data_IF_037490055492
#
_entry.id   IF_037490055492
#
_cell.length_a   1.000
_cell.length_b   1.000
_cell.length_c   1.000
_cell.angle_alpha   90.00
_cell.angle_beta   90.00
_cell.angle_gamma   90.00
#
_symmetry.space_group_name_H-M   'P 1'
#
loop_
_entity.id
_entity.type
_entity.pdbx_description
1 polymer ?
#
# COMPACT_ATOMS: atom_id res chain seq x y z
N UNK A 1 17.44 -10.97 -23.65
CA UNK A 1 16.73 -12.17 -24.21
C UNK A 1 15.33 -11.59 -24.21
N UNK A 2 13.78 -11.70 -24.14
CA UNK A 2 12.84 -10.64 -24.35
C UNK A 2 12.28 -11.93 -23.12
N UNK A 3 11.20 -11.53 -22.26
CA UNK A 3 10.91 -12.62 -21.81
C UNK A 3 9.78 -13.71 -21.82
N UNK A 4 10.17 -14.87 -21.67
CA UNK A 4 9.32 -16.23 -22.43
C UNK A 4 7.69 -15.53 -21.43
N UNK A 5 6.78 -15.43 -21.66
CA UNK A 5 5.36 -14.88 -21.51
C UNK A 5 5.28 -16.28 -20.26
N UNK A 6 5.66 -17.56 -19.89
CA UNK A 6 5.70 -18.51 -19.40
C UNK A 6 5.76 -18.37 -17.36
N UNK A 7 6.74 -17.14 -17.59
CA UNK A 7 7.56 -17.18 -15.78
C UNK A 7 6.74 -15.77 -15.56
N UNK A 8 5.95 -15.28 -16.67
CA UNK A 8 5.06 -14.06 -15.81
C UNK A 8 3.61 -14.69 -14.43
N UNK A 9 4.02 -14.37 -13.13
CA UNK A 9 2.62 -14.45 -12.21
C UNK A 9 2.10 -13.42 -12.95
N UNK A 10 1.02 -14.21 -13.74
CA UNK A 10 -0.49 -12.95 -14.29
C UNK A 10 -0.83 -12.97 -13.12
N UNK A 11 -1.07 -13.18 -11.95
CA UNK A 11 -1.94 -12.45 -11.24
C UNK A 11 -1.49 -11.19 -10.44
N UNK A 12 0.02 -11.20 -10.13
CA UNK A 12 0.79 -10.03 -9.94
C UNK A 12 0.43 -8.87 -10.31
N UNK A 13 0.56 -9.32 -11.63
CA UNK A 13 0.37 -8.09 -12.50
C UNK A 13 -0.81 -7.82 -12.61
N UNK A 14 -1.87 -8.52 -12.99
CA UNK A 14 -3.48 -7.61 -12.84
C UNK A 14 -3.50 -7.36 -11.27
N UNK A 15 -2.97 -7.69 -10.23
CA UNK A 15 -3.92 -7.51 -9.15
C UNK A 15 -3.38 -5.61 -8.88
N UNK A 16 -1.68 -5.81 -9.64
CA UNK A 16 -0.70 -4.33 -9.54
C UNK A 16 -2.13 -2.99 -10.34
N UNK A 17 -2.18 -3.73 -11.52
CA UNK A 17 -2.95 -2.57 -12.63
C UNK A 17 -4.54 -2.43 -11.88
N UNK A 18 -5.34 -3.19 -11.02
CA UNK A 18 -5.77 -2.98 -10.20
C UNK A 18 -5.80 -2.17 -9.32
N UNK A 19 -5.19 -2.17 -8.53
CA UNK A 19 -4.63 -1.53 -7.51
C UNK A 19 -4.26 -0.32 -7.81
N UNK A 20 -3.76 0.45 -9.26
CA UNK A 20 -3.01 1.47 -9.82
C UNK A 20 -4.56 1.80 -9.98
N UNK A 21 -5.55 0.86 -11.04
CA UNK A 21 -6.55 1.66 -11.17
C UNK A 21 -7.63 2.75 -9.89
N UNK A 22 -7.56 1.81 -9.05
CA UNK A 22 -7.94 2.16 -7.71
C UNK A 22 -7.20 3.58 -7.29
N UNK A 23 -6.48 3.34 -7.13
CA UNK A 23 -5.81 4.98 -6.77
C UNK A 23 -6.04 5.80 -7.93
N UNK A 24 -5.87 5.63 -9.21
CA UNK A 24 -6.39 6.75 -10.19
C UNK A 24 -7.87 7.17 -10.00
N UNK A 25 -8.34 6.24 -9.46
CA UNK A 25 -9.84 7.09 -8.98
C UNK A 25 -9.64 7.51 -7.41
N UNK A 26 -9.05 7.73 -6.67
CA UNK A 26 -9.13 8.42 -5.78
C UNK A 26 -8.28 9.72 -5.78
N UNK A 27 -7.59 9.88 -6.81
CA UNK A 27 -6.49 11.10 -7.50
C UNK A 27 -7.87 11.79 -8.31
N UNK A 28 -8.38 11.06 -9.02
CA UNK A 28 -9.48 12.08 -9.92
C UNK A 28 -10.38 12.72 -9.03
N UNK A 29 -10.98 11.67 -7.95
CA UNK A 29 -11.60 13.45 -6.83
C UNK A 29 -10.28 14.04 -5.88
N UNK A 30 -9.58 14.36 -6.09
CA UNK A 30 -8.48 14.90 -5.95
C UNK A 30 -8.20 16.00 -6.67
N UNK A 31 -8.50 15.75 -8.00
CA UNK A 31 -7.66 16.67 -9.27
C UNK A 31 -7.77 18.07 -9.19
N UNK A 32 -8.95 18.54 -8.30
CA UNK A 32 -9.06 20.07 -8.28
C UNK A 32 -8.95 20.90 -7.17
N UNK A 33 -7.91 19.89 -6.33
CA UNK A 33 -8.08 20.45 -4.52
C UNK A 33 -6.41 20.99 -4.30
N UNK A 34 -6.36 22.78 -4.23
CA UNK A 34 -5.56 23.16 -4.05
C UNK A 34 -4.48 22.98 -3.18
N UNK A 35 -4.52 21.81 -2.00
CA UNK A 35 -4.10 21.77 -1.08
C UNK A 35 -4.49 20.61 0.17
N UNK A 36 -3.42 20.28 1.03
CA UNK A 36 -4.39 19.30 2.23
C UNK A 36 -5.57 19.81 3.01
N UNK A 37 -5.41 20.71 3.25
CA UNK A 37 -6.63 21.63 3.79
C UNK A 37 -8.08 21.63 3.31
N UNK A 38 -8.33 21.57 1.96
CA UNK A 38 -8.99 21.50 0.89
C UNK A 38 -9.63 20.35 0.65
N UNK A 39 -9.02 19.47 1.02
CA UNK A 39 -8.66 17.57 0.69
C UNK A 39 -10.53 17.60 1.05
N UNK A 40 -10.81 17.37 2.43
CA UNK A 40 -12.11 17.32 3.25
C UNK A 40 -13.03 17.88 2.80
N UNK A 41 -13.14 18.91 2.01
CA UNK A 41 -14.05 19.67 1.02
C UNK A 41 -14.54 19.31 0.19
N UNK A 42 -13.38 18.82 -0.55
CA UNK A 42 -13.84 18.12 -1.72
C UNK A 42 -14.47 16.88 -1.73
N UNK A 43 -14.23 16.13 -0.55
CA UNK A 43 -14.94 14.95 -0.12
C UNK A 43 -16.27 14.97 0.30
N UNK A 44 -16.55 16.06 0.64
CA UNK A 44 -17.79 16.36 1.80
C UNK A 44 -18.97 16.97 -0.15
N UNK A 45 -18.00 17.42 -1.12
CA UNK A 45 -18.68 18.33 -1.96
C UNK A 45 -19.25 17.22 -3.18
N UNK A 46 -18.44 16.26 -2.60
CA UNK A 46 -18.77 14.85 -3.67
C UNK A 46 -19.65 14.07 -3.06
N UNK A 47 -20.17 14.19 -2.14
CA UNK A 47 -21.58 14.15 -1.43
C UNK A 47 -23.06 14.48 -1.55
N UNK A 48 -22.82 15.24 -3.03
CA UNK A 48 -24.20 16.34 -3.46
C UNK A 48 -24.96 15.43 -4.11
N UNK A 49 -26.16 14.85 -3.79
CA UNK A 49 -27.28 13.79 -4.11
C UNK A 49 -27.14 12.75 -4.36
N UNK A 50 -28.33 11.66 -4.69
CA UNK A 50 -29.14 10.79 -4.41
C UNK A 50 -27.65 9.75 -4.71
N UNK A 51 -27.02 9.92 -5.29
CA UNK A 51 -25.93 9.33 -6.25
C UNK A 51 -24.30 8.89 -5.58
N UNK A 52 -24.29 10.29 -4.88
CA UNK A 52 -23.01 10.95 -3.84
C UNK A 52 -22.52 10.26 -2.64
N UNK A 53 -23.35 9.52 -2.07
CA UNK A 53 -23.43 8.91 -0.56
C UNK A 53 -23.22 7.53 -0.78
N UNK A 54 -23.61 6.76 -1.83
CA UNK A 54 -23.23 5.41 -1.91
C UNK A 54 -22.08 5.17 -3.02
N UNK A 55 -21.64 5.97 -3.83
CA UNK A 55 -20.35 6.66 -4.55
C UNK A 55 -19.04 6.10 -3.41
N UNK A 56 -18.98 7.56 -2.48
CA UNK A 56 -18.25 7.94 -1.66
C UNK A 56 -18.27 6.70 -0.67
N UNK A 57 -19.15 6.12 -0.02
CA UNK A 57 -19.37 4.63 0.87
C UNK A 57 -18.26 3.85 -0.33
N UNK A 58 -18.81 3.56 -1.55
CA UNK A 58 -17.72 2.69 -1.91
C UNK A 58 -16.08 2.89 -1.73
N UNK A 59 -15.81 4.33 -2.25
CA UNK A 59 -14.31 4.86 -2.50
C UNK A 59 -13.52 4.87 -0.79
N UNK A 60 -14.39 5.37 0.40
CA UNK A 60 -13.91 4.81 1.83
C UNK A 60 -13.97 3.36 1.91
N UNK A 61 -14.34 2.89 1.72
CA UNK A 61 -14.86 1.47 2.19
C UNK A 61 -13.88 0.63 1.42
N UNK A 62 -13.63 0.73 -0.23
CA UNK A 62 -13.18 -0.31 -0.96
C UNK A 62 -11.79 0.37 -1.40
N UNK A 63 -11.56 1.43 -1.90
CA UNK A 63 -10.55 2.15 -2.49
C UNK A 63 -9.49 2.99 -1.80
N UNK A 64 -9.88 3.79 -1.36
CA UNK A 64 -9.57 4.86 -0.44
C UNK A 64 -7.81 3.96 0.57
N UNK A 65 -7.13 3.92 0.32
CA UNK A 65 -5.67 3.64 1.37
C UNK A 65 -5.91 2.04 1.03
N UNK A 66 -6.97 0.94 0.87
CA UNK A 66 -6.83 0.08 0.66
C UNK A 66 -5.98 -0.45 -1.02
N UNK A 67 -6.36 -0.18 -2.14
CA UNK A 67 -5.38 0.04 -3.29
C UNK A 67 -4.30 0.61 -2.73
N UNK A 68 -3.77 1.68 -2.33
CA UNK A 68 -2.35 2.07 -1.94
C UNK A 68 -1.60 0.97 -1.17
N UNK A 69 -2.16 0.44 -0.25
CA UNK A 69 -1.71 -0.48 0.26
C UNK A 69 -1.26 -1.94 -0.11
N UNK A 70 -2.57 -2.39 -0.97
CA UNK A 70 -2.21 -3.71 -1.61
C UNK A 70 -1.15 -3.72 -2.99
N UNK A 71 -0.80 -1.89 -3.29
CA UNK A 71 -0.04 -1.72 -4.47
C UNK A 71 1.58 -1.54 -3.63
N UNK A 72 1.79 -0.97 -2.28
CA UNK A 72 2.76 -0.99 -1.25
C UNK A 72 3.74 -2.66 -1.19
N UNK A 73 2.43 -3.24 -0.78
CA UNK A 73 2.79 -4.81 -0.67
C UNK A 73 3.25 -5.64 -2.20
N UNK A 74 2.72 -5.47 -2.81
CA UNK A 74 2.83 -5.71 -4.08
C UNK A 74 4.04 -4.93 -5.03
N UNK A 75 4.15 -4.01 -4.89
CA UNK A 75 5.61 -3.38 -5.12
C UNK A 75 6.93 -4.06 -4.18
N UNK A 76 6.42 -3.96 -2.88
CA UNK A 76 7.79 -4.75 -2.09
C UNK A 76 7.91 -5.96 -2.02
N UNK A 77 7.02 -6.94 -2.65
CA UNK A 77 7.11 -8.20 -3.51
C UNK A 77 8.00 -8.07 -4.54
N UNK A 78 7.96 -7.13 -5.30
CA UNK A 78 7.97 -7.03 -6.56
C UNK A 78 9.68 -6.72 -6.87
N UNK A 79 10.00 -6.23 -5.87
CA UNK A 79 11.57 -6.09 -5.49
C UNK A 79 12.43 -7.23 -5.25
N UNK A 80 11.69 -8.34 -4.42
CA UNK A 80 12.09 -9.43 -3.83
C UNK A 80 12.19 -10.64 -5.38
N UNK A 81 10.71 -10.45 -6.06
CA UNK A 81 10.65 -11.32 -7.61
C UNK A 81 11.72 -10.97 -8.61
N UNK A 82 12.24 -9.22 -8.14
CA UNK A 82 12.92 -8.75 -9.58
C UNK A 82 14.14 -9.43 -8.77
N UNK A 83 14.58 -9.24 -7.77
CA UNK A 83 16.12 -9.37 -7.10
C UNK A 83 16.32 -10.95 -7.26
N UNK A 84 15.46 -12.00 -7.24
CA UNK A 84 15.53 -13.12 -7.12
C UNK A 84 15.88 -13.79 -8.49
N UNK A 85 15.19 -13.01 -9.48
CA UNK A 85 15.09 -13.52 -10.67
C UNK A 85 16.42 -12.98 -11.49
N UNK A 86 16.98 -11.99 -11.06
CA UNK A 86 18.24 -11.65 -11.77
C UNK A 86 19.55 -12.36 -11.04
N UNK A 87 19.63 -12.79 -9.66
CA UNK A 87 20.39 -13.40 -9.15
C UNK A 87 20.58 -14.82 -9.46
N UNK A 88 19.26 -15.82 -9.46
CA UNK A 88 18.90 -16.65 -10.10
C UNK A 88 19.85 -16.56 -11.45
N UNK A 89 20.23 -15.64 -12.28
CA UNK A 89 20.80 -15.84 -13.68
C UNK A 89 22.08 -15.50 -13.66
N UNK A 90 22.76 -15.40 -11.99
CA UNK A 90 23.99 -15.07 -12.12
C UNK A 90 24.88 -13.90 -12.09
N UNK A 91 23.37 -12.90 -12.54
CA UNK A 91 23.41 -11.53 -12.15
C UNK A 91 23.40 -10.58 -10.96
N UNK A 92 24.35 -9.57 -10.98
CA UNK A 92 24.44 -8.65 -9.85
C UNK A 92 22.85 -8.01 -10.02
N UNK A 93 22.13 -7.99 -9.06
CA UNK A 93 20.52 -7.21 -9.10
C UNK A 93 20.75 -5.79 -8.39
N UNK A 94 22.04 -5.49 -7.77
CA UNK A 94 21.97 -4.34 -7.31
C UNK A 94 22.15 -2.81 -8.49
N UNK A 95 22.49 -3.33 -9.59
CA UNK A 95 22.42 -1.75 -10.44
C UNK A 95 21.47 -2.38 -10.80
N UNK A 96 20.59 -3.34 -11.38
CA UNK A 96 19.52 -2.69 -11.56
C UNK A 96 18.12 -2.18 -10.47
N UNK A 97 18.32 -2.48 -9.04
CA UNK A 97 17.27 -2.34 -8.19
C UNK A 97 17.48 -0.86 -8.31
N UNK A 98 18.92 -0.38 -7.72
CA UNK A 98 19.24 1.33 -7.69
C UNK A 98 18.85 2.21 -8.82
N UNK A 99 19.21 1.41 -10.20
CA UNK A 99 19.02 2.64 -11.28
C UNK A 99 17.70 2.94 -11.40
N UNK A 100 16.63 1.75 -11.13
CA UNK A 100 15.22 1.40 -11.52
C UNK A 100 14.51 2.43 -10.02
N UNK A 101 14.69 2.74 -8.83
CA UNK A 101 14.50 3.31 -7.87
C UNK A 101 14.64 4.76 -7.77
N UNK A 102 15.87 4.87 -8.38
CA UNK A 102 16.22 6.30 -8.10
C UNK A 102 15.67 7.06 -9.26
N UNK A 103 15.46 6.29 -10.19
CA UNK A 103 14.53 6.88 -11.75
C UNK A 103 13.13 7.33 -10.99
N UNK A 104 12.94 6.53 -10.79
CA UNK A 104 11.53 6.39 -10.04
C UNK A 104 10.94 7.44 -9.18
N UNK A 105 11.96 7.71 -7.99
CA UNK A 105 12.14 8.86 -7.04
C UNK A 105 12.26 9.94 -7.73
N UNK A 106 13.54 10.10 -8.86
CA UNK A 106 13.51 11.41 -9.78
C UNK A 106 12.61 12.17 -10.25
N UNK A 107 11.82 11.01 -11.05
CA UNK A 107 10.14 11.03 -11.33
C UNK A 107 9.45 11.77 -10.24
N UNK A 108 9.23 11.38 -9.35
CA UNK A 108 8.17 11.47 -8.15
C UNK A 108 8.43 12.55 -7.60
N UNK A 109 9.97 13.10 -7.83
CA UNK A 109 10.47 14.71 -7.39
C UNK A 109 10.09 15.53 -8.36
N UNK A 110 10.00 15.27 -10.05
CA UNK A 110 9.58 15.95 -10.85
C UNK A 110 8.12 16.36 -10.66
N UNK A 111 7.41 15.19 -10.25
CA UNK A 111 6.13 15.16 -10.33
C UNK A 111 5.62 16.01 -9.09
N UNK A 112 6.54 16.06 -7.89
CA UNK A 112 5.88 16.44 -6.73
C UNK A 112 6.34 17.75 -6.96
N UNK A 113 6.79 18.45 -7.71
CA UNK A 113 6.17 19.85 -8.06
C UNK A 113 5.69 20.68 -9.12
N UNK A 114 4.68 19.42 -9.40
CA UNK A 114 3.23 19.72 -10.31
C UNK A 114 2.24 18.93 -9.35
N UNK A 115 2.28 18.29 -7.96
CA UNK A 115 1.33 17.71 -7.37
C UNK A 115 1.29 17.66 -6.33
N UNK A 116 0.44 17.73 -5.18
CA UNK A 116 0.86 17.26 -3.83
C UNK A 116 0.90 15.80 -3.52
N UNK A 117 1.10 15.22 -2.87
CA UNK A 117 0.94 13.90 -2.51
C UNK A 117 1.35 12.82 -3.33
N UNK A 118 2.34 13.05 -4.03
CA UNK A 118 3.49 12.18 -5.03
C UNK A 118 3.61 10.84 -4.28
N UNK A 119 3.29 9.89 -4.79
CA UNK A 119 2.91 8.69 -4.51
C UNK A 119 4.26 7.88 -4.95
N UNK A 120 5.47 8.02 -5.70
CA UNK A 120 6.42 7.88 -6.32
C UNK A 120 7.56 7.84 -5.83
N UNK A 121 7.68 9.16 -5.30
CA UNK A 121 8.79 9.50 -4.35
C UNK A 121 8.90 8.66 -3.16
N UNK A 122 8.06 8.88 -2.72
CA UNK A 122 8.23 8.03 -1.22
C UNK A 122 8.00 6.66 -1.59
N UNK A 123 7.32 5.35 -2.99
CA UNK A 123 8.01 4.78 -3.01
C UNK A 123 9.25 4.10 -3.79
N UNK A 124 9.86 5.10 -4.72
CA UNK A 124 11.08 4.85 -4.86
C UNK A 124 12.36 5.38 -3.72
N UNK A 125 12.11 6.18 -2.92
CA UNK A 125 12.77 6.34 -1.76
C UNK A 125 12.80 5.14 -0.58
N UNK A 126 11.25 4.51 -0.13
CA UNK A 126 11.29 3.26 0.54
C UNK A 126 11.92 2.28 -0.13
N UNK A 127 11.52 2.20 -1.44
CA UNK A 127 12.89 0.88 -2.15
C UNK A 127 13.90 0.89 -2.27
N UNK A 128 14.62 2.00 -1.74
CA UNK A 128 16.14 2.36 -1.99
C UNK A 128 16.68 1.51 -0.47
N UNK A 129 15.82 1.92 0.92
CA UNK A 129 16.03 0.87 2.39
C UNK A 129 15.65 -0.51 2.12
N UNK A 130 14.66 -0.61 1.53
CA UNK A 130 14.22 -2.75 1.57
C UNK A 130 15.11 -3.33 0.32
N UNK A 131 16.28 -2.84 -0.30
CA UNK A 131 16.99 -3.56 -0.55
C UNK A 131 18.21 -4.25 0.11
N UNK A 132 18.85 -4.08 1.23
CA UNK A 132 19.42 -4.73 2.52
C UNK A 132 18.69 -5.78 3.24
N UNK A 133 17.53 -5.50 3.31
CA UNK A 133 16.48 -6.07 3.96
C UNK A 133 15.52 -7.62 3.10
N UNK A 134 16.12 -7.53 2.09
CA UNK A 134 15.63 -8.71 0.99
C UNK A 134 16.46 -9.91 1.22
N UNK A 135 17.26 -10.05 2.35
CA UNK A 135 17.59 -11.53 2.30
C UNK A 135 16.93 -12.07 4.14
N UNK A 136 16.03 -11.02 4.34
CA UNK A 136 15.57 -11.73 5.63
C UNK A 136 14.19 -12.72 5.83
N UNK A 137 13.96 -13.31 6.74
CA UNK A 137 13.31 -14.59 6.64
C UNK A 137 11.75 -13.88 6.79
N UNK A 138 10.68 -14.50 6.69
CA UNK A 138 9.42 -14.17 6.38
C UNK A 138 9.09 -13.43 7.99
N UNK A 139 8.93 -13.60 8.96
CA UNK A 139 9.31 -13.52 10.17
C UNK A 139 9.60 -12.41 10.50
N UNK A 140 10.97 -12.19 10.68
CA UNK A 140 12.24 -10.95 10.78
C UNK A 140 11.41 -9.53 9.71
N UNK A 141 10.90 -9.80 8.75
CA UNK A 141 10.29 -8.84 7.82
C UNK A 141 9.00 -8.44 8.83
N UNK A 142 8.24 -9.27 9.07
CA UNK A 142 6.83 -8.93 9.77
C UNK A 142 7.19 -7.72 10.83
N UNK A 143 8.44 -8.72 11.31
CA UNK A 143 8.90 -7.73 13.04
C UNK A 143 9.52 -6.51 12.89
N UNK A 144 10.07 -5.90 11.58
CA UNK A 144 10.48 -4.67 11.02
C UNK A 144 9.16 -4.29 10.70
N UNK A 145 8.64 -4.45 9.61
CA UNK A 145 7.01 -3.91 9.47
C UNK A 145 6.28 -3.70 10.54
N UNK A 146 6.15 -4.33 11.62
CA UNK A 146 5.65 -3.92 12.98
C UNK A 146 6.60 -3.06 13.92
N UNK A 147 7.97 -3.08 13.87
CA UNK A 147 8.41 -1.79 14.51
C UNK A 147 8.24 -0.72 13.81
N UNK A 148 8.26 -0.94 12.43
CA UNK A 148 8.64 0.55 11.62
C UNK A 148 7.00 1.43 11.77
N UNK A 149 5.84 0.40 12.12
CA UNK A 149 4.77 1.00 12.30
C UNK A 149 4.39 1.24 13.92
N UNK A 150 4.59 0.61 14.91
CA UNK A 150 4.73 0.89 16.00
C UNK A 150 5.70 2.29 16.28
N UNK A 151 6.88 2.11 15.47
CA UNK A 151 7.71 3.57 15.19
C UNK A 151 6.86 4.95 15.04
N UNK A 152 6.33 4.67 14.11
CA UNK A 152 5.01 5.77 13.23
C UNK A 152 3.88 6.36 14.53
N UNK A 153 3.61 5.58 15.18
CA UNK A 153 2.52 5.57 15.79
C UNK A 153 3.00 6.30 17.44
N UNK A 154 4.26 5.97 17.84
CA UNK A 154 5.13 6.47 19.17
C UNK A 154 5.51 8.21 18.69
N UNK A 155 5.80 8.37 17.32
CA UNK A 155 6.12 9.54 16.91
C UNK A 155 4.61 10.19 17.18
N UNK A 156 3.77 9.70 16.65
CA UNK A 156 2.45 10.24 16.62
C UNK A 156 2.14 11.63 16.20
N UNK A 157 3.18 11.98 15.18
CA UNK A 157 3.14 12.99 13.47
C UNK A 157 2.36 12.23 12.57
N UNK A 158 1.42 12.86 11.84
CA UNK A 158 0.41 12.45 11.22
C UNK A 158 1.20 12.14 9.61
N UNK A 159 2.36 13.57 9.88
CA UNK A 159 3.05 12.73 8.06
C UNK A 159 4.35 11.99 8.09
N UNK A 160 4.53 11.91 9.42
CA UNK A 160 5.44 10.41 9.69
C UNK A 160 4.60 9.10 9.68
N UNK A 161 3.54 9.06 9.91
CA UNK A 161 2.28 8.16 9.81
C UNK A 161 2.05 7.85 8.31
N UNK A 162 1.76 8.67 7.67
CA UNK A 162 1.77 8.42 6.10
C UNK A 162 2.85 7.95 5.56
N UNK A 163 4.19 8.64 5.81
CA UNK A 163 5.34 8.75 4.90
C UNK A 163 5.70 6.89 5.50
N UNK A 164 5.93 6.52 6.66
CA UNK A 164 6.59 4.84 7.29
C UNK A 164 5.10 4.50 6.71
N UNK A 165 3.73 4.19 6.76
CA UNK A 165 3.03 3.22 5.99
C UNK A 165 3.63 2.78 5.14
N UNK A 166 3.70 3.07 3.98
CA UNK A 166 4.39 2.86 2.48
C UNK A 166 5.29 1.83 2.80
N UNK A 167 6.62 2.01 3.40
CA UNK A 167 7.58 1.08 3.70
C UNK A 167 7.32 -0.32 4.40
N UNK A 168 6.25 -0.11 5.60
CA UNK A 168 5.61 -0.92 6.25
C UNK A 168 4.77 -1.87 5.73
N UNK A 169 4.03 -1.78 4.73
CA UNK A 169 2.94 -2.19 4.11
C UNK A 169 4.24 -3.13 2.96
N UNK A 170 4.74 -2.29 2.29
CA UNK A 170 6.27 -2.77 1.55
C UNK A 170 6.97 -4.09 2.23
N UNK A 171 7.57 -4.12 3.17
CA UNK A 171 8.17 -5.09 4.80
C UNK A 171 7.02 -6.26 4.51
N UNK A 172 5.49 -5.98 4.60
CA UNK A 172 4.59 -7.07 4.67
C UNK A 172 4.40 -7.54 3.46
N UNK A 173 4.47 -6.86 2.16
CA UNK A 173 4.47 -7.65 0.95
C UNK A 173 5.88 -8.31 0.76
N UNK A 174 7.28 -8.43 0.94
CA UNK A 174 8.37 -9.10 0.87
C UNK A 174 7.91 -9.86 1.86
N UNK A 175 7.49 -10.16 3.20
CA UNK A 175 6.89 -11.10 3.80
C UNK A 175 6.34 -12.54 3.04
N UNK A 176 4.98 -11.68 3.08
CA UNK A 176 3.94 -12.53 2.12
C UNK A 176 4.58 -13.03 0.70
N UNK A 177 5.50 -12.77 -0.08
CA UNK A 177 5.83 -13.38 -1.00
C UNK A 177 6.85 -14.10 -0.50
N UNK A 178 7.60 -14.20 0.37
CA UNK A 178 8.41 -15.28 0.94
C UNK A 178 7.74 -16.38 1.77
N UNK A 179 6.61 -15.81 1.79
CA UNK A 179 5.73 -17.08 2.62
C UNK A 179 4.66 -17.70 1.39
N UNK A 180 5.04 -17.88 0.30
CA UNK A 180 4.12 -18.05 -1.27
C UNK A 180 2.99 -17.69 -1.05
N UNK A 181 2.16 -16.48 -0.53
CA UNK A 181 0.93 -16.26 -0.77
C UNK A 181 1.17 -15.25 -2.17
N UNK A 182 1.58 -14.83 -1.94
CA UNK A 182 1.62 -13.38 -3.23
C UNK A 182 2.03 -14.38 -4.55
N UNK A 183 2.91 -15.41 -4.47
CA UNK A 183 3.46 -16.17 -5.69
C UNK A 183 2.41 -17.37 -6.22
N UNK A 184 1.21 -17.09 -5.48
CA UNK A 184 -0.07 -18.56 -5.69
C UNK A 184 0.39 -19.63 -5.48
N UNK A 185 1.77 -19.58 -4.65
CA UNK A 185 2.41 -21.11 -4.11
C UNK A 185 1.30 -22.16 -3.34
N UNK A 186 0.16 -21.75 -2.53
CA UNK A 186 -1.01 -22.55 -1.91
C UNK A 186 -1.85 -23.21 -2.56
N UNK A 187 -2.47 -24.06 -2.10
CA UNK A 187 -3.53 -24.37 -2.69
C UNK A 187 -4.76 -23.20 -2.50
N UNK A 188 -5.81 -23.11 -3.16
CA UNK A 188 -7.16 -23.00 -3.40
C UNK A 188 -7.92 -23.14 -1.51
N UNK A 189 -7.85 -24.41 -1.17
CA UNK A 189 -8.43 -24.12 0.06
C UNK A 189 -7.56 -23.25 1.16
N UNK A 190 -6.94 -23.00 0.99
CA UNK A 190 -6.12 -22.13 1.96
C UNK A 190 -6.42 -21.22 1.70
N UNK A 191 -6.64 -20.45 0.49
CA UNK A 191 -6.86 -18.60 0.06
C UNK A 191 -8.18 -18.72 0.65
N UNK A 192 -9.56 -19.71 0.38
CA UNK A 192 -10.73 -19.43 1.15
C UNK A 192 -10.47 -19.64 2.34
N UNK A 193 -10.06 -20.23 3.27
CA UNK A 193 -9.74 -20.15 4.54
C UNK A 193 -9.15 -19.08 4.79
N UNK A 194 -8.02 -18.09 4.20
CA UNK A 194 -7.70 -17.02 4.54
C UNK A 194 -8.80 -16.20 4.65
N UNK A 195 -9.22 -15.85 3.40
CA UNK A 195 -10.35 -14.88 3.66
C UNK A 195 -11.33 -15.10 4.38
N UNK A 196 -12.03 -15.96 4.62
CA UNK A 196 -12.65 -16.47 5.86
C UNK A 196 -12.48 -15.73 6.87
N UNK A 197 -11.28 -16.33 7.38
CA UNK A 197 -10.56 -15.55 8.66
C UNK A 197 -10.37 -14.41 8.81
N UNK A 198 -10.07 -13.54 7.79
CA UNK A 198 -9.57 -12.19 7.40
C UNK A 198 -11.16 -11.19 7.46
N UNK A 199 -12.20 -11.49 7.19
CA UNK A 199 -13.44 -11.05 7.44
C UNK A 199 -14.10 -11.11 8.60
N UNK A 200 -13.66 -12.91 8.89
CA UNK A 200 -14.46 -13.19 10.17
C UNK A 200 -13.59 -12.45 11.18
N UNK A 201 -12.53 -11.88 11.74
CA UNK A 201 -11.63 -11.25 12.35
C UNK A 201 -12.10 -9.35 11.82
N UNK A 202 -11.60 -9.18 10.06
CA UNK A 202 -11.84 -7.97 10.27
C UNK A 202 -12.97 -7.17 10.29
N UNK A 203 -14.19 -7.99 9.90
CA UNK A 203 -15.73 -7.53 10.03
C UNK A 203 -15.89 -7.16 11.61
N UNK A 204 -15.31 -7.36 12.42
CA UNK A 204 -15.71 -7.32 13.94
C UNK A 204 -15.24 -6.16 14.65
N UNK A 205 -13.62 -6.17 14.17
CA UNK A 205 -12.98 -5.26 14.64
C UNK A 205 -13.35 -3.83 13.52
N UNK A 206 -13.80 -3.56 12.58
CA UNK A 206 -13.75 -1.96 11.55
C UNK A 206 -15.47 -1.64 12.52
N UNK A 207 -16.18 -2.86 12.49
CA UNK A 207 -17.63 -2.72 13.29
C UNK A 207 -17.46 -1.97 14.54
N UNK A 208 -16.21 -2.57 15.21
CA UNK A 208 -15.99 -2.07 16.65
C UNK A 208 -15.48 -0.59 16.91
N UNK A 209 -14.74 -0.38 16.19
CA UNK A 209 -13.99 1.13 15.46
C UNK A 209 -14.97 1.63 15.60
N UNK A 210 -15.97 1.27 13.95
CA UNK A 210 -16.79 2.17 13.75
C UNK A 210 -18.22 3.02 14.85
N UNK A 211 -18.13 1.82 15.96
CA UNK A 211 -19.61 2.41 16.92
C UNK A 211 -18.38 3.16 17.90
N UNK A 212 -17.28 2.49 18.33
CA UNK A 212 -16.03 4.08 19.29
C UNK A 212 -15.68 5.50 18.44
N UNK A 213 -16.09 5.42 16.93
CA UNK A 213 -16.19 6.99 16.60
C UNK A 213 -16.65 8.02 17.02
N UNK A 214 -17.69 7.62 17.62
CA UNK A 214 -18.44 8.90 17.76
C UNK A 214 -18.71 9.17 19.12
N UNK A 215 -17.19 8.74 19.97
CA UNK A 215 -17.27 9.28 21.92
C UNK A 215 -16.07 9.67 21.61
N UNK A 216 -14.67 9.15 20.76
CA UNK A 216 -13.40 9.47 20.59
C UNK A 216 -13.07 9.73 19.70
N UNK A 217 -12.68 10.97 19.00
CA UNK A 217 -11.92 11.65 18.07
C UNK A 217 -10.49 10.40 17.85
N UNK A 218 -9.48 10.42 18.91
CA UNK A 218 -8.55 9.73 18.75
C UNK A 218 -8.47 8.54 18.62
N UNK A 219 -9.06 8.01 19.36
CA UNK A 219 -9.57 6.05 18.95
C UNK A 219 -10.03 6.14 17.06
N UNK A 220 -10.81 6.93 17.21
CA UNK A 220 -11.21 6.56 15.56
C UNK A 220 -9.92 6.67 14.67
N UNK A 221 -9.27 7.60 14.84
CA UNK A 221 -8.29 7.94 14.24
C UNK A 221 -7.27 6.84 13.73
N UNK A 222 -6.69 6.29 14.89
CA UNK A 222 -6.18 5.00 15.35
C UNK A 222 -6.23 3.47 14.49
N UNK A 223 -8.07 3.26 15.32
CA UNK A 223 -8.17 2.76 14.13
C UNK A 223 -9.16 2.84 13.15
N UNK A 224 -8.99 3.67 12.26
CA UNK A 224 -9.08 4.15 11.16
C UNK A 224 -7.44 4.35 9.79
N UNK A 225 -6.66 4.41 10.74
CA UNK A 225 -5.43 4.12 10.36
C UNK A 225 -4.79 3.03 9.90
N UNK A 226 -5.68 1.60 10.70
CA UNK A 226 -5.51 0.34 10.57
C UNK A 226 -6.07 0.20 9.00
N UNK A 227 -6.90 1.25 8.45
CA UNK A 227 -7.57 0.98 6.94
C UNK A 227 -7.81 2.01 6.16
N UNK A 228 -8.45 2.85 6.44
CA UNK A 228 -8.51 4.37 5.91
C UNK A 228 -8.49 5.29 6.80
N UNK A 229 -7.46 6.70 6.79
CA UNK A 229 -7.38 7.96 7.05
C UNK A 229 -8.20 8.26 6.35
N UNK A 230 -9.31 9.33 6.76
CA UNK A 230 -9.43 10.72 6.68
C UNK A 230 -10.34 11.49 7.46
N UNK A 231 -10.10 11.80 9.31
CA UNK A 231 -10.70 12.91 9.51
C UNK A 231 -9.38 13.35 10.25
N UNK A 232 -9.31 14.84 9.91
CA UNK A 232 -8.61 15.84 9.75
C UNK A 232 -9.06 17.03 11.19
#
# INVERSE_FOLDING_TARGET
MPVGRAERIVAIDVLRGFALLGILVANITLFDVDGFDAVEQSFEDLVIGSAGAPFMVLLLIFVLNKMMAVFSMLFGAGVLLVTERIEARGDSAFGVHYVRNVLLAGIGLAHSALWFGDVLLIYGLSALFLYPLRRLSARSLLVASAAVWLFAVCVGDPVAEYVVRAPAMMLVGMSLYRLGVINAGRDAAWYRMATRRSFAVGLPLCSVAWVFVEDQEDLALLVNNLGVPFMA
#
